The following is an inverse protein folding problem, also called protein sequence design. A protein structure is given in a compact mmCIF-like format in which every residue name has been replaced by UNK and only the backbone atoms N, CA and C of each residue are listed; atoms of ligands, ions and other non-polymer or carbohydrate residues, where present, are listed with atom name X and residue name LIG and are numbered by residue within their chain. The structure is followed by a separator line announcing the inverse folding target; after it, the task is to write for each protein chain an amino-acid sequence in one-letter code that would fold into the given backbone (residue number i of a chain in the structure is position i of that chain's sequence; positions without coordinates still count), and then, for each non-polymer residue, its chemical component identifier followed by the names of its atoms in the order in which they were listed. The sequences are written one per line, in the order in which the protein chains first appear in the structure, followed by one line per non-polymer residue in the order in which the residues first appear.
data_IF_725741661198
#
_entry.id   IF_725741661198
#
_cell.length_a   1.000
_cell.length_b   1.000
_cell.length_c   1.000
_cell.angle_alpha   90.00
_cell.angle_beta   90.00
_cell.angle_gamma   90.00
#
_symmetry.space_group_name_H-M   'P 1'
#
loop_
_entity.id
_entity.type
_entity.pdbx_description
1 polymer ?
#
# COMPACT_ATOMS: atom_id res chain seq x y z
N UNK A 1 -22.69 19.35 8.46
CA UNK A 1 -21.64 18.88 8.80
C UNK A 1 -20.82 18.59 8.01
N UNK A 2 -20.01 19.75 6.92
CA UNK A 2 -19.46 19.06 6.15
C UNK A 2 -17.33 18.63 6.37
N UNK A 3 -17.51 17.45 6.14
CA UNK A 3 -16.07 17.00 6.71
C UNK A 3 -15.83 15.44 6.07
N UNK A 4 -15.85 15.35 4.88
CA UNK A 4 -15.77 13.92 3.91
C UNK A 4 -15.00 14.08 2.71
N UNK A 5 -14.28 14.20 2.60
CA UNK A 5 -13.05 14.26 1.54
C UNK A 5 -12.69 12.57 1.21
N UNK A 6 -12.41 12.27 -0.03
CA UNK A 6 -11.97 11.30 -0.61
C UNK A 6 -10.99 10.32 0.04
N UNK A 7 -11.49 8.82 0.54
CA UNK A 7 -10.44 7.91 0.74
C UNK A 7 -9.24 8.45 0.12
N UNK A 8 -7.87 8.47 0.74
CA UNK A 8 -6.67 8.52 0.17
C UNK A 8 -5.72 6.60 0.45
N UNK A 9 -5.54 6.44 -0.81
CA UNK A 9 -4.23 4.68 -0.81
C UNK A 9 -3.17 5.41 -0.65
N UNK A 10 -2.27 5.09 0.23
CA UNK A 10 -1.54 6.10 0.45
C UNK A 10 -0.13 4.61 -0.89
N UNK A 11 0.50 4.85 -1.53
CA UNK A 11 1.18 4.08 -2.54
C UNK A 11 1.59 2.94 -1.95
N UNK A 12 2.46 2.93 -1.12
CA UNK A 12 2.92 1.86 -0.23
C UNK A 12 1.66 0.83 0.19
N UNK A 13 0.68 1.41 0.19
CA UNK A 13 -0.57 0.57 0.28
C UNK A 13 -0.73 -0.41 -0.68
N UNK A 14 -0.72 0.59 -2.13
CA UNK A 14 -0.87 -0.50 -3.37
C UNK A 14 0.69 -1.49 -3.17
N UNK A 15 1.40 -0.93 -2.99
CA UNK A 15 2.72 -1.75 -3.49
C UNK A 15 2.49 -3.36 -2.77
N UNK A 16 2.44 -2.62 -1.67
CA UNK A 16 1.73 -3.78 -0.32
C UNK A 16 0.81 -4.60 -0.80
N UNK A 17 -0.24 -4.47 -1.54
CA UNK A 17 -1.27 -5.06 -1.69
C UNK A 17 -1.32 -5.97 -3.22
N UNK A 18 -0.09 -5.07 -4.08
CA UNK A 18 -0.07 -6.16 -5.30
C UNK A 18 1.12 -7.03 -4.72
N UNK A 19 2.04 -6.83 -4.27
CA UNK A 19 3.05 -7.93 -3.54
C UNK A 19 2.66 -9.40 -2.78
N UNK A 20 1.45 -8.88 -1.21
CA UNK A 20 1.01 -9.88 -0.38
C UNK A 20 -0.54 -10.08 -0.91
N UNK A 21 -0.95 -9.85 -1.72
CA UNK A 21 -2.48 -9.83 -2.03
C UNK A 21 -2.70 -10.55 -3.36
N UNK A 22 -2.08 -9.64 -4.70
CA UNK A 22 -1.90 -10.58 -5.86
C UNK A 22 -0.64 -11.60 -5.94
N UNK A 23 0.30 -11.52 -5.29
CA UNK A 23 1.58 -11.89 -5.19
C UNK A 23 2.58 -11.41 -6.51
N UNK A 24 2.15 -10.02 -6.91
CA UNK A 24 3.15 -9.66 -7.81
C UNK A 24 4.46 -9.19 -7.54
N UNK A 25 5.10 -9.18 -8.38
CA UNK A 25 6.66 -9.30 -8.82
C UNK A 25 7.19 -7.66 -8.36
N UNK A 26 6.86 -7.25 -7.31
CA UNK A 26 7.01 -5.83 -7.33
C UNK A 26 8.82 -5.47 -7.25
N UNK A 27 9.63 -6.59 -7.18
CA UNK A 27 10.59 -6.29 -7.29
C UNK A 27 11.56 -6.32 -8.73
N UNK A 28 10.81 -7.19 -9.38
CA UNK A 28 11.14 -7.44 -10.32
C UNK A 28 10.14 -5.90 -11.08
N UNK A 29 9.60 -5.58 -11.42
CA UNK A 29 8.88 -4.26 -11.73
C UNK A 29 9.51 -3.32 -11.01
N UNK A 30 10.41 -3.15 -10.09
CA UNK A 30 11.59 -1.99 -9.56
C UNK A 30 12.89 -1.81 -10.53
N UNK A 31 13.03 -3.48 -10.76
CA UNK A 31 14.33 -2.88 -11.27
C UNK A 31 14.16 -2.78 -13.23
N UNK A 32 13.11 -3.23 -13.32
CA UNK A 32 12.70 -3.10 -14.92
C UNK A 32 12.07 -1.63 -15.27
N UNK A 33 11.50 -1.10 -14.31
CA UNK A 33 11.06 0.15 -14.57
C UNK A 33 11.60 1.44 -13.93
N UNK A 34 13.03 1.31 -13.01
CA UNK A 34 14.17 1.88 -12.37
C UNK A 34 14.25 2.77 -13.67
N UNK A 35 14.37 3.97 -13.79
CA UNK A 35 14.65 5.27 -14.60
C UNK A 35 16.45 4.96 -14.39
N UNK A 36 17.51 5.00 -15.81
CA UNK A 36 18.57 4.78 -15.63
C UNK A 36 19.63 5.80 -14.88
N UNK A 37 19.10 7.03 -14.57
CA UNK A 37 19.28 8.11 -13.40
C UNK A 37 19.08 7.74 -12.23
N UNK A 38 18.52 6.65 -11.93
CA UNK A 38 17.87 6.32 -10.13
C UNK A 38 18.60 5.38 -9.76
N UNK A 39 18.81 5.14 -8.76
CA UNK A 39 19.86 4.13 -8.05
C UNK A 39 18.74 3.34 -7.45
N UNK A 40 17.71 4.09 -6.82
CA UNK A 40 16.04 3.22 -6.30
C UNK A 40 15.05 3.88 -6.08
N UNK A 41 13.99 3.31 -6.77
CA UNK A 41 12.78 4.04 -6.85
C UNK A 41 11.77 3.75 -6.16
N UNK A 42 11.33 5.01 -5.71
CA UNK A 42 10.33 5.18 -4.25
C UNK A 42 9.27 4.07 -4.73
N UNK A 43 8.26 3.89 -3.92
CA UNK A 43 6.72 3.92 -3.76
C UNK A 43 5.61 4.70 -4.79
N UNK A 44 6.24 5.58 -4.62
CA UNK A 44 5.03 6.88 -5.50
C UNK A 44 5.36 6.92 -6.91
N UNK A 45 6.77 6.54 -6.85
CA UNK A 45 7.17 6.72 -8.25
C UNK A 45 7.06 5.17 -8.82
N UNK A 46 7.14 4.74 -8.61
CA UNK A 46 7.15 2.64 -8.81
C UNK A 46 5.32 2.99 -9.35
N UNK A 47 4.35 2.99 -8.25
CA UNK A 47 3.10 3.54 -8.98
C UNK A 47 2.96 4.21 -9.79
N UNK A 48 3.08 5.37 -9.76
CA UNK A 48 3.17 6.07 -11.16
C UNK A 48 3.90 5.79 -12.34
N UNK A 49 4.82 4.86 -12.54
CA UNK A 49 5.29 4.23 -13.46
C UNK A 49 4.13 2.96 -13.53
N UNK A 50 3.63 2.10 -12.74
CA UNK A 50 3.23 1.35 -12.63
C UNK A 50 1.25 1.19 -13.47
N UNK A 51 0.84 2.84 -13.04
CA UNK A 51 -0.15 3.36 -13.74
C UNK A 51 -0.58 3.82 -15.12
N UNK A 52 1.04 3.60 -15.44
CA UNK A 52 1.24 3.67 -16.86
C UNK A 52 1.48 2.65 -17.92
N UNK A 53 1.97 2.08 -17.25
CA UNK A 53 2.28 0.48 -18.20
C UNK A 53 0.94 -0.28 -18.00
N UNK A 54 0.64 -0.26 -16.53
CA UNK A 54 -0.62 -1.45 -16.30
C UNK A 54 -1.78 -0.80 -15.58
N UNK A 55 -2.51 0.14 -16.32
CA UNK A 55 -3.30 0.80 -15.45
C UNK A 55 -4.49 0.16 -15.02
N UNK A 56 -4.80 -1.08 -16.07
CA UNK A 56 -6.09 -1.46 -15.13
C UNK A 56 -5.64 -2.52 -14.10
N UNK A 57 -4.72 -2.91 -13.90
CA UNK A 57 -4.52 -3.47 -12.52
C UNK A 57 -4.34 -2.47 -11.53
N UNK A 58 -3.71 -1.47 -11.63
CA UNK A 58 -3.78 0.06 -10.74
C UNK A 58 -5.54 -0.15 -10.08
N UNK A 59 -6.06 0.59 -11.44
CA UNK A 59 -7.56 0.49 -10.97
C UNK A 59 -8.05 -0.51 -10.67
N UNK A 60 -7.98 -1.63 -10.77
CA UNK A 60 -8.65 -3.02 -10.27
C UNK A 60 -8.27 -2.56 -8.71
N UNK A 61 -6.77 -2.93 -8.76
CA UNK A 61 -6.31 -2.60 -6.87
C UNK A 61 -7.19 -1.67 -5.96
N UNK A 62 -6.92 -0.30 -6.44
CA UNK A 62 -7.89 0.96 -5.90
C UNK A 62 -9.01 0.83 -5.54
N UNK A 63 -9.81 0.53 -6.82
CA UNK A 63 -10.91 0.23 -6.52
C UNK A 63 -11.62 -1.11 -5.60
N UNK A 64 -10.80 -2.13 -5.21
CA UNK A 64 -11.03 -2.94 -4.60
C UNK A 64 -10.48 -3.04 -2.76
N UNK A 65 -9.71 -2.00 -2.83
CA UNK A 65 -9.60 -1.06 -1.34
C UNK A 65 -10.47 -0.27 -1.21
N UNK A 66 -10.56 0.46 -1.54
CA UNK A 66 -11.76 1.83 -1.74
C UNK A 66 -13.44 1.01 -1.29
N UNK A 67 -13.68 0.40 -2.60
CA UNK A 67 -15.00 -0.63 -1.82
C UNK A 67 -14.93 -1.38 -0.55
N UNK A 68 -13.67 -1.76 -0.14
CA UNK A 68 -13.53 -2.67 1.19
C UNK A 68 -13.51 -1.88 2.13
N UNK A 69 -13.44 -0.60 1.98
CA UNK A 69 -13.38 0.21 3.57
C UNK A 69 -14.31 1.18 3.38
N UNK A 70 -14.77 1.67 2.40
CA UNK A 70 -16.02 2.53 2.32
C UNK A 70 -16.41 3.46 3.45
N UNK A 71 -17.14 2.67 4.00
CA UNK A 71 -17.74 2.36 5.87
C UNK A 71 -16.69 2.48 6.61
N UNK A 72 -15.52 2.03 6.62
CA UNK A 72 -14.84 1.76 7.87
C UNK A 72 -13.83 2.70 8.02
N UNK A 73 -13.73 3.85 7.00
CA UNK A 73 -12.71 4.87 7.07
C UNK A 73 -14.06 6.31 7.84
N UNK A 74 -15.07 6.05 7.62
CA UNK A 74 -16.20 7.00 8.30
C UNK A 74 -16.35 6.90 9.46
N UNK A 75 -16.75 5.29 10.12
CA UNK A 75 -16.74 5.18 11.77
C UNK A 75 -15.54 5.15 12.47
N UNK A 76 -14.51 6.10 11.64
CA UNK A 76 -13.57 6.10 12.93
C UNK A 76 -12.32 4.74 13.02
N UNK A 77 -12.62 3.99 12.65
CA UNK A 77 -12.31 2.69 12.66
C UNK A 77 -10.49 3.01 12.34
N UNK A 78 -9.88 2.05 13.12
CA UNK A 78 -7.95 2.35 13.18
C UNK A 78 -7.78 1.25 11.73
N UNK A 79 -8.81 0.09 11.72
CA UNK A 79 -8.10 -1.26 11.06
C UNK A 79 -9.84 -1.81 10.42
N UNK A 80 -9.32 -2.17 9.12
CA UNK A 80 -10.52 -3.36 8.75
C UNK A 80 -10.07 -4.52 8.32
N UNK A 81 -10.73 -5.62 8.98
CA UNK A 81 -10.46 -7.22 7.88
C UNK A 81 -11.34 -7.26 6.94
N UNK A 82 -11.91 -7.63 5.54
CA UNK A 82 -12.24 -7.52 4.62
C UNK A 82 -11.50 -8.57 3.91
N UNK A 83 -12.36 -9.83 3.43
CA UNK A 83 -12.46 -10.81 2.18
C UNK A 83 -10.49 -11.68 3.03
N UNK A 84 -10.47 -11.20 4.03
CA UNK A 84 -9.57 -12.05 4.63
C UNK A 84 -7.76 -11.07 4.23
N UNK A 85 -8.12 -9.45 4.16
CA UNK A 85 -7.41 -8.83 3.85
C UNK A 85 -7.23 -7.72 5.31
N UNK A 86 -6.50 -7.58 6.60
CA UNK A 86 -6.78 -6.41 6.64
C UNK A 86 -5.73 -5.11 6.10
N UNK A 87 -6.98 -4.18 6.60
CA UNK A 87 -6.64 -2.49 6.09
C UNK A 87 -5.76 -1.88 7.41
N UNK A 88 -5.10 -0.99 7.32
CA UNK A 88 -5.10 -0.02 8.44
C UNK A 88 -5.06 1.23 7.91
N UNK A 89 -6.18 1.96 8.77
CA UNK A 89 -6.19 3.43 8.49
C UNK A 89 -5.32 4.40 9.39
N UNK A 90 -4.96 5.67 8.58
CA UNK A 90 -4.17 6.75 9.72
C UNK A 90 -5.55 8.08 8.95
N UNK A 91 -6.50 8.15 9.69
CA UNK A 91 -7.35 9.41 9.41
C UNK A 91 -8.37 8.13 8.12
N UNK A 92 -8.52 9.20 7.08
CA UNK A 92 -9.15 8.51 5.85
C UNK A 92 -7.93 7.81 4.84
N UNK A 93 -6.68 8.20 5.57
CA UNK A 93 -6.12 6.92 4.39
C UNK A 93 -5.39 5.59 4.46
N UNK A 94 -5.55 4.77 3.49
CA UNK A 94 -5.02 3.08 3.76
C UNK A 94 -3.80 3.49 4.06
N UNK A 95 -2.83 3.62 4.67
CA UNK A 95 -1.71 2.94 4.91
C UNK A 95 -0.74 1.52 4.86
N UNK A 96 -1.43 1.04 5.20
CA UNK A 96 -1.18 -0.58 5.21
C UNK A 96 -2.17 -1.49 4.66
N UNK A 97 -1.71 -2.93 4.14
CA UNK A 97 -2.64 -4.31 4.20
C UNK A 97 -1.47 -5.08 4.80
N UNK A 98 -2.02 -6.32 4.68
CA UNK A 98 -1.59 -7.21 5.78
C UNK A 98 -2.79 -8.66 5.53
N UNK A 99 -1.87 -9.99 5.08
CA UNK A 99 -2.77 -11.05 5.15
C UNK A 99 -3.25 -11.11 6.78
N UNK A 100 -4.17 -11.96 7.33
CA UNK A 100 -5.01 -12.15 8.11
C UNK A 100 -3.08 -13.02 9.41
N UNK A 101 -3.23 -12.89 9.97
CA UNK A 101 -2.66 -13.57 10.76
C UNK A 101 -0.97 -12.51 10.65
N UNK A 102 -0.84 -12.04 9.28
CA UNK A 102 1.11 -11.41 9.55
C UNK A 102 0.95 -10.61 10.46
N UNK A 103 2.72 -11.17 11.48
CA UNK A 103 2.87 -10.14 12.19
C UNK A 103 3.47 -8.74 11.53
N UNK A 104 3.54 -7.53 12.43
CA UNK A 104 4.10 -6.75 12.08
C UNK A 104 5.69 -7.25 12.61
N UNK A 105 7.00 -7.68 11.86
CA UNK A 105 8.35 -8.12 12.65
C UNK A 105 8.78 -6.58 12.42
N UNK A 106 8.66 -6.12 14.05
CA UNK A 106 9.32 -4.88 14.22
C UNK A 106 11.02 -5.33 14.18
N UNK A 107 11.71 -4.36 12.97
CA UNK A 107 13.30 -4.14 12.88
C UNK A 107 13.30 -3.83 13.93
N UNK A 108 14.43 -4.74 14.81
CA UNK A 108 15.23 -4.28 15.49
C UNK A 108 16.36 -2.98 15.02
N UNK A 109 16.20 -2.19 15.33
CA UNK A 109 17.20 -1.31 15.10
C UNK A 109 18.82 -1.59 15.87
N UNK A 110 19.06 -2.48 15.33
CA UNK A 110 20.36 -2.51 16.05
C UNK A 110 21.54 -1.21 15.59
N UNK A 111 21.65 -0.71 16.47
CA UNK A 111 22.66 0.59 16.44
C UNK A 111 23.65 -0.24 16.89
N UNK A 112 24.65 -0.69 16.12
CA UNK A 112 26.18 -1.06 16.13
C UNK A 112 26.66 -0.08 16.24
N UNK A 113 27.26 0.30 17.87
CA UNK A 113 28.35 1.11 18.31
C UNK A 113 29.60 1.29 17.94
N UNK A 114 29.70 2.38 17.06
CA UNK A 114 31.19 1.88 16.62
C UNK A 114 31.74 2.31 18.06
N UNK A 115 33.07 1.59 18.00
CA UNK A 115 33.75 1.68 18.97
C UNK A 115 34.59 3.21 19.20
#
# INVERSE_FOLDING_TARGET
MEGGGPMIIAPHAIIRYLERIEGFDVEGARQRLRPAALRTIGDAALVALLEQEEPALIARVSETMMRACADAAGSGAVSLVSAGVKYVFRGRAIVTVMRPGARIKKRKRERETIA
#
